data_IF_001187763793
#
_entry.id   IF_001187763793
#
_cell.length_a   1.000
_cell.length_b   1.000
_cell.length_c   1.000
_cell.angle_alpha   90.00
_cell.angle_beta   90.00
_cell.angle_gamma   90.00
#
_symmetry.space_group_name_H-M   'P 1'
#
loop_
_entity.id
_entity.type
_entity.pdbx_description
1 polymer ?
#
# COMPACT_ATOMS: atom_id res chain seq x y z
N UNK A 1 -5.09 -11.92 -5.55
CA UNK A 1 -4.32 -10.97 -5.54
C UNK A 1 -4.62 -10.21 -4.29
N UNK A 2 -5.11 -10.80 -3.28
CA UNK A 2 -5.08 -10.52 -1.90
C UNK A 2 -3.58 -10.70 -1.36
N UNK A 3 -3.22 -11.85 -1.65
CA UNK A 3 -1.86 -12.69 -0.63
C UNK A 3 -0.86 -12.31 -1.06
N UNK A 4 -0.52 -11.25 -1.83
CA UNK A 4 1.19 -11.05 -2.62
C UNK A 4 1.62 -9.27 -2.29
N UNK A 5 0.27 -8.63 -1.78
CA UNK A 5 0.54 -7.01 -1.85
C UNK A 5 1.35 -6.38 -0.64
N UNK A 6 1.61 -7.34 0.15
CA UNK A 6 2.65 -6.71 1.14
C UNK A 6 3.79 -7.14 1.09
N UNK A 7 4.44 -7.55 0.09
CA UNK A 7 5.61 -7.86 -0.06
C UNK A 7 6.35 -6.60 -0.51
N UNK A 8 7.74 -6.28 -0.08
CA UNK A 8 8.22 -5.25 -0.19
C UNK A 8 8.90 -5.35 -1.50
N UNK A 9 9.38 -6.15 -2.59
CA UNK A 9 9.63 -6.09 -4.05
C UNK A 9 8.23 -6.56 -5.59
N UNK A 10 7.00 -5.96 -4.58
CA UNK A 10 5.50 -6.50 -5.41
C UNK A 10 5.92 -5.62 -6.47
N UNK A 11 6.50 -5.54 -7.81
CA UNK A 11 6.14 -4.18 -9.00
C UNK A 11 5.44 -5.35 -10.00
N UNK A 12 4.87 -4.00 -10.80
CA UNK A 12 3.96 -4.72 -12.23
C UNK A 12 4.59 -5.52 -12.87
N UNK A 13 6.25 -6.03 -13.29
CA UNK A 13 6.49 -6.76 -13.78
C UNK A 13 6.21 -8.62 -12.90
N UNK A 14 6.36 -8.33 -11.05
CA UNK A 14 5.64 -9.75 -11.09
C UNK A 14 4.48 -10.10 -10.48
N UNK A 15 3.33 -9.35 -10.89
CA UNK A 15 1.78 -9.41 -11.38
C UNK A 15 1.89 -9.86 -12.56
N UNK A 16 2.12 -9.47 -13.69
CA UNK A 16 2.29 -9.66 -14.75
C UNK A 16 2.95 -10.95 -15.21
N UNK A 17 3.79 -11.13 -14.87
CA UNK A 17 4.58 -12.76 -14.64
C UNK A 17 3.57 -13.72 -14.35
N UNK A 18 3.01 -13.20 -13.14
CA UNK A 18 1.81 -13.96 -12.61
C UNK A 18 0.64 -14.66 -12.88
N UNK A 19 0.09 -13.42 -13.51
CA UNK A 19 -0.98 -13.74 -14.87
C UNK A 19 -0.55 -14.37 -16.38
N UNK A 20 0.53 -14.11 -16.27
CA UNK A 20 1.13 -14.45 -17.77
C UNK A 20 1.03 -13.88 -19.35
N UNK A 21 0.17 -12.62 -18.30
CA UNK A 21 -0.04 -11.02 -19.61
C UNK A 21 1.26 -10.48 -19.42
N UNK A 22 1.34 -9.27 -20.35
CA UNK A 22 2.47 -8.04 -20.38
C UNK A 22 1.62 -6.97 -19.18
N UNK A 23 2.99 -6.64 -18.82
CA UNK A 23 2.95 -5.40 -17.59
C UNK A 23 1.85 -4.11 -18.25
N UNK A 24 1.94 -3.84 -19.88
CA UNK A 24 1.14 -2.94 -20.64
C UNK A 24 -0.29 -3.47 -20.47
N UNK A 25 -0.77 -4.40 -20.79
CA UNK A 25 -1.98 -5.14 -20.60
C UNK A 25 -2.46 -5.00 -19.39
N UNK A 26 -1.59 -5.36 -18.13
CA UNK A 26 -2.08 -5.51 -17.05
C UNK A 26 -2.34 -4.18 -16.04
N UNK A 27 -1.40 -3.55 -16.39
CA UNK A 27 -1.73 -1.61 -16.47
C UNK A 27 -2.98 -1.33 -16.60
N UNK A 28 -3.36 -1.45 -18.10
CA UNK A 28 -5.00 -1.12 -18.49
C UNK A 28 -5.89 -2.14 -18.47
N UNK A 29 -5.72 -3.18 -17.96
CA UNK A 29 -6.92 -3.60 -17.29
C UNK A 29 -7.38 -3.30 -16.06
N UNK A 30 -6.55 -3.16 -15.00
CA UNK A 30 -6.29 -2.86 -13.61
C UNK A 30 -7.00 -1.20 -13.66
N UNK A 31 -6.57 -0.71 -14.88
CA UNK A 31 -7.32 0.68 -14.68
C UNK A 31 -8.39 1.21 -15.32
N UNK A 32 -9.10 0.07 -16.01
CA UNK A 32 -10.22 -0.09 -17.14
C UNK A 32 -10.76 -0.57 -15.54
N UNK A 33 -10.57 -1.60 -15.37
CA UNK A 33 -11.51 -1.94 -13.39
C UNK A 33 -11.71 -1.21 -12.97
N UNK A 34 -10.41 -0.47 -12.10
CA UNK A 34 -10.49 0.06 -10.99
C UNK A 34 -10.25 1.59 -11.07
N UNK A 35 -9.99 2.01 -12.70
CA UNK A 35 -9.35 3.89 -12.63
C UNK A 35 -8.28 3.67 -12.30
N UNK A 36 -7.49 3.26 -11.90
CA UNK A 36 -6.04 3.45 -11.33
C UNK A 36 -4.94 1.76 -12.00
N UNK A 37 -4.18 2.80 -11.88
CA UNK A 37 -2.84 1.88 -12.40
C UNK A 37 -2.59 0.52 -11.45
N UNK A 38 -2.06 -0.86 -11.33
CA UNK A 38 -1.37 -1.48 -10.31
C UNK A 38 -0.70 -0.53 -9.28
N UNK A 39 0.24 -0.01 -9.51
CA UNK A 39 1.05 0.37 -8.61
C UNK A 39 0.01 1.27 -7.64
N UNK A 40 -1.01 2.31 -8.15
CA UNK A 40 -1.66 2.81 -6.88
C UNK A 40 -2.85 1.84 -6.70
N UNK A 41 -3.77 0.69 -6.83
CA UNK A 41 -4.46 -0.35 -6.55
C UNK A 41 -3.17 -1.07 -5.61
N UNK A 42 -2.01 -1.38 -5.44
CA UNK A 42 -1.23 -1.80 -4.50
C UNK A 42 -0.81 -0.80 -3.03
N UNK A 43 -0.68 0.13 -3.65
CA UNK A 43 -0.49 1.74 -2.81
C UNK A 43 -1.85 1.29 -1.77
N UNK A 44 -2.81 1.76 -2.28
CA UNK A 44 -4.30 1.59 -1.61
C UNK A 44 -4.54 0.23 -0.98
N UNK A 45 -4.38 -0.83 -1.28
CA UNK A 45 -4.28 -1.60 0.06
C UNK A 45 -3.06 -1.83 0.93
N UNK A 46 -2.22 -1.56 0.75
CA UNK A 46 -1.45 -1.21 2.02
C UNK A 46 -1.42 -0.28 3.48
N UNK A 47 -1.80 1.39 2.50
CA UNK A 47 -2.83 1.93 2.77
C UNK A 47 -3.75 1.99 3.89
N UNK A 48 -4.78 0.99 3.30
CA UNK A 48 -6.12 0.34 4.07
C UNK A 48 -5.45 -0.86 5.44
N UNK A 49 -4.83 -1.29 4.91
CA UNK A 49 -3.88 -2.41 6.22
C UNK A 49 -3.48 -1.33 6.78
N UNK A 50 -2.41 -0.36 6.69
CA UNK A 50 -1.88 0.70 7.69
C UNK A 50 -3.12 1.72 8.18
N UNK A 51 -4.12 1.29 7.93
CA UNK A 51 -5.36 2.02 8.53
C UNK A 51 -6.16 1.04 9.19
N UNK A 52 -5.69 -0.31 9.38
CA UNK A 52 -6.47 -1.06 10.39
C UNK A 52 -5.26 -1.49 11.49
N UNK A 53 -4.28 -0.61 11.87
CA UNK A 53 -3.57 -1.03 12.48
C UNK A 53 -4.11 -0.46 14.06
N UNK A 54 -3.87 -2.03 15.18
CA UNK A 54 -4.44 -1.59 16.63
C UNK A 54 -4.28 -0.31 17.00
N UNK A 55 -4.51 0.38 18.30
CA UNK A 55 -4.24 1.74 19.12
C UNK A 55 -2.76 0.98 20.25
N UNK A 56 -2.49 -0.30 20.10
CA UNK A 56 -1.50 -0.23 20.35
C UNK A 56 0.29 0.38 19.87
N UNK A 57 0.73 1.56 21.28
CA UNK A 57 1.18 2.32 20.93
C UNK A 57 2.93 1.89 20.94
N UNK A 58 2.98 0.70 21.14
CA UNK A 58 4.30 -0.03 20.98
C UNK A 58 4.59 -0.47 20.02
N UNK A 59 3.61 -0.48 18.71
CA UNK A 59 3.78 -0.71 17.29
C UNK A 59 4.14 0.71 16.71
N UNK A 60 5.45 0.95 16.55
CA UNK A 60 6.09 2.03 16.16
C UNK A 60 6.47 1.68 14.54
N UNK A 61 5.89 3.19 14.26
CA UNK A 61 5.56 3.34 12.79
C UNK A 61 6.72 2.44 11.88
N UNK A 62 7.77 2.66 12.22
CA UNK A 62 8.50 2.06 11.00
C UNK A 62 8.31 0.63 11.41
N UNK A 63 7.75 -0.68 12.01
CA UNK A 63 7.53 -1.87 11.83
C UNK A 63 6.46 -1.99 10.66
N UNK A 64 5.64 -1.08 10.85
CA UNK A 64 4.29 -0.75 9.78
C UNK A 64 4.95 -0.66 8.41
N UNK A 65 5.76 0.30 8.30
CA UNK A 65 6.41 0.24 7.32
C UNK A 65 6.56 -0.34 6.38
N UNK A 66 7.87 -1.23 7.49
CA UNK A 66 8.18 -2.65 7.18
C UNK A 66 7.22 -4.05 7.04
N UNK A 67 6.36 -3.94 7.54
CA UNK A 67 4.93 -4.92 7.50
C UNK A 67 4.00 -4.08 5.98
N UNK A 68 3.45 -2.93 5.56
CA UNK A 68 2.91 -2.85 4.37
C UNK A 68 4.08 -2.64 3.32
N UNK A 69 5.44 -3.24 3.25
CA UNK A 69 6.27 -3.04 2.20
C UNK A 69 6.59 -1.73 1.78
N UNK A 70 6.63 -0.93 2.50
CA UNK A 70 7.37 0.14 2.36
C UNK A 70 8.62 0.07 3.19
N UNK A 71 9.72 0.87 2.16
CA UNK A 71 11.31 0.64 2.54
C UNK A 71 11.62 1.86 2.83
N UNK A 72 10.86 3.19 2.39
CA UNK A 72 10.95 4.41 2.63
C UNK A 72 10.15 5.11 3.56
N UNK A 73 10.39 5.55 4.58
CA UNK A 73 9.10 5.65 6.31
C UNK A 73 8.51 7.35 5.52
N UNK A 74 9.58 7.95 5.16
CA UNK A 74 8.99 9.41 4.59
C UNK A 74 8.22 9.39 3.62
N UNK A 75 7.95 8.54 2.26
CA UNK A 75 7.58 8.25 1.68
C UNK A 75 6.16 7.39 1.45
N UNK A 76 6.03 6.98 2.62
CA UNK A 76 5.28 6.38 3.16
C UNK A 76 4.13 7.11 4.56
N UNK A 77 4.84 8.13 4.93
CA UNK A 77 4.35 9.15 5.78
C UNK A 77 3.64 10.18 4.57
N UNK A 78 4.12 10.52 3.51
CA UNK A 78 3.46 11.35 3.25
C UNK A 78 2.61 10.93 2.16
N UNK A 79 2.62 9.57 1.45
CA UNK A 79 1.12 8.69 0.83
C UNK A 79 0.31 8.38 1.76
N UNK A 80 0.40 8.49 3.02
CA UNK A 80 -0.43 8.13 3.91
C UNK A 80 -1.31 9.14 4.33
N UNK A 81 -0.67 10.87 4.29
CA UNK A 81 -1.00 12.10 4.64
C UNK A 81 -1.83 11.69 3.13
N UNK A 82 -1.83 12.14 2.26
CA UNK A 82 -2.22 12.24 0.46
C UNK A 82 -3.60 11.66 0.65
N UNK A 83 -3.45 10.54 1.29
CA UNK A 83 -4.70 9.56 1.42
C UNK A 83 -5.87 9.68 2.08
N UNK A 84 -5.48 10.10 3.34
CA UNK A 84 -6.25 10.22 5.29
C UNK A 84 -6.18 11.89 5.50
N UNK A 85 -5.55 12.54 4.84
CA UNK A 85 -5.23 14.00 4.86
C UNK A 85 -4.78 14.26 6.38
N UNK A 86 -3.96 12.97 6.64
CA UNK A 86 -3.54 13.25 8.49
C UNK A 86 -1.97 12.18 8.14
N UNK A 87 -0.92 12.75 9.42
CA UNK A 87 -0.36 11.54 9.26
C UNK A 87 -0.55 10.15 9.72
N UNK A 88 -0.06 9.25 9.64
CA UNK A 88 -0.10 8.00 10.56
C UNK A 88 -0.56 8.07 12.04
N UNK A 89 0.64 8.56 12.53
CA UNK A 89 0.60 9.41 14.20
C UNK A 89 -0.85 9.95 14.74
N UNK A 90 -1.11 10.72 13.65
CA UNK A 90 -2.36 11.90 14.07
C UNK A 90 -3.65 10.75 13.45
N UNK A 91 -3.66 10.07 12.89
CA UNK A 91 -4.60 9.15 12.66
C UNK A 91 -5.18 8.24 13.84
N UNK A 92 -4.06 7.66 14.04
CA UNK A 92 -3.60 6.62 15.42
C UNK A 92 -4.38 7.40 16.40
N UNK A 93 -3.75 8.57 17.00
CA UNK A 93 -4.17 9.69 18.17
C UNK A 93 -5.29 9.49 17.88
N UNK A 94 -6.11 10.16 16.48
CA UNK A 94 -7.78 10.25 16.40
C UNK A 94 -8.54 9.45 17.09
N UNK A 95 -8.41 8.10 16.92
CA UNK A 95 -8.86 6.66 17.02
C UNK A 95 -8.72 5.75 18.44
N UNK A 96 -7.56 6.93 19.36
CA UNK A 96 -7.63 6.37 20.38
C UNK A 96 -9.09 7.00 21.20
#
# INVERSE_FOLDING_TARGET
>A
MRDNYLRKDLALPDVAAAVGLSDKYVNALVKDVTGATINHAVIRLRMEEAARLPRDPSARIYKICDRIGYTDQDYFREAFKKQYGVTPTEYRNRRA
#
